data_IF_194801209789
#
_entry.id   IF_194801209789
#
_cell.length_a   1.000
_cell.length_b   1.000
_cell.length_c   1.000
_cell.angle_alpha   90.00
_cell.angle_beta   90.00
_cell.angle_gamma   90.00
#
_symmetry.space_group_name_H-M   'P 1'
#
loop_
_entity.id
_entity.type
_entity.pdbx_description
1 polymer ?
#
# COMPACT_ATOMS: atom_id res chain seq x y z
N UNK A 1 -15.40 11.87 -14.49
CA UNK A 1 -16.07 11.26 -13.32
C UNK A 1 -15.91 12.11 -11.84
N UNK A 2 -16.54 12.18 -10.90
CA UNK A 2 -16.94 13.13 -10.30
C UNK A 2 -16.35 12.43 -9.03
N UNK A 3 -16.18 13.04 -7.71
CA UNK A 3 -15.03 12.27 -6.59
C UNK A 3 -16.28 11.43 -5.94
N UNK A 4 -17.58 11.87 -5.19
CA UNK A 4 -18.46 11.28 -5.22
C UNK A 4 -18.94 9.78 -5.88
N UNK A 5 -18.48 9.79 -7.34
CA UNK A 5 -18.69 8.63 -8.04
C UNK A 5 -17.35 8.00 -7.82
N UNK A 6 -16.01 8.14 -7.70
CA UNK A 6 -15.11 7.34 -7.09
C UNK A 6 -15.09 6.86 -5.78
N UNK A 7 -15.73 7.52 -5.02
CA UNK A 7 -16.19 7.29 -3.32
C UNK A 7 -17.15 5.63 -3.70
N UNK A 8 -17.86 5.68 -4.54
CA UNK A 8 -19.07 5.13 -4.46
C UNK A 8 -18.98 3.31 -5.47
N UNK A 9 -17.88 4.05 -6.52
CA UNK A 9 -17.62 2.76 -7.31
C UNK A 9 -16.25 1.86 -7.11
N UNK A 10 -15.74 3.05 -6.97
CA UNK A 10 -13.97 2.23 -6.35
C UNK A 10 -13.76 2.41 -5.28
N UNK A 11 -14.79 2.58 -4.12
CA UNK A 11 -14.21 2.79 -2.65
C UNK A 11 -13.02 3.72 -2.07
N UNK A 12 -12.51 4.82 -3.36
CA UNK A 12 -12.21 5.72 -3.26
C UNK A 12 -12.42 6.87 -2.12
N UNK A 13 -11.81 6.58 -1.13
CA UNK A 13 -11.85 8.05 -0.15
C UNK A 13 -11.70 9.58 -0.80
N UNK A 14 -12.77 10.33 -0.26
CA UNK A 14 -13.38 10.92 -0.68
C UNK A 14 -13.04 11.55 -2.47
N UNK A 15 -12.69 10.39 -3.47
CA UNK A 15 -12.69 10.05 -4.50
C UNK A 15 -10.87 10.59 -4.99
N UNK A 16 -10.05 10.00 -4.12
CA UNK A 16 -8.79 10.24 -4.12
C UNK A 16 -8.44 9.29 -5.19
N UNK A 17 -7.78 9.62 -6.51
CA UNK A 17 -7.25 8.54 -7.02
C UNK A 17 -5.88 8.18 -6.61
N UNK A 18 -4.91 8.39 -5.84
CA UNK A 18 -3.87 8.05 -5.82
C UNK A 18 -4.02 6.80 -5.06
N UNK A 19 -4.75 6.95 -3.83
CA UNK A 19 -5.30 5.93 -2.84
C UNK A 19 -4.76 6.02 -1.78
N UNK A 20 -3.10 5.99 -2.09
CA UNK A 20 -2.47 6.26 -0.75
C UNK A 20 -1.90 7.69 -0.77
N UNK A 21 -2.12 8.13 -0.06
CA UNK A 21 -2.17 9.93 0.74
C UNK A 21 -0.90 10.53 1.10
N UNK A 22 0.68 9.76 0.55
CA UNK A 22 1.59 10.31 1.09
C UNK A 22 2.30 11.15 0.37
N UNK A 23 3.20 12.13 0.47
CA UNK A 23 3.68 12.86 -0.19
C UNK A 23 5.36 12.49 -0.63
N UNK A 24 5.33 12.58 -1.94
CA UNK A 24 7.15 12.49 -2.30
C UNK A 24 7.71 12.10 -1.55
N UNK A 25 7.93 13.21 -0.46
CA UNK A 25 8.73 13.08 1.18
C UNK A 25 8.95 11.98 1.63
N UNK A 26 7.99 11.13 1.71
CA UNK A 26 7.71 9.78 2.16
C UNK A 26 8.59 8.68 2.07
N UNK A 27 9.44 9.00 0.71
CA UNK A 27 10.56 8.28 0.02
C UNK A 27 11.88 8.24 1.01
N UNK A 28 11.48 9.37 1.99
CA UNK A 28 13.05 9.98 2.59
C UNK A 28 12.68 9.84 4.02
N UNK A 29 11.20 10.47 4.70
CA UNK A 29 11.26 10.49 5.59
C UNK A 29 10.77 8.97 6.50
N UNK A 30 10.08 8.38 5.89
CA UNK A 30 9.70 7.10 6.86
C UNK A 30 8.46 7.27 6.76
N UNK A 31 7.38 6.57 6.39
CA UNK A 31 5.77 6.63 6.29
C UNK A 31 5.18 5.73 7.63
N UNK A 32 3.62 6.19 8.36
CA UNK A 32 3.30 5.32 9.11
C UNK A 32 3.79 4.01 8.45
N UNK A 33 3.80 3.14 9.58
CA UNK A 33 4.16 1.33 9.46
C UNK A 33 3.16 0.45 8.35
N UNK A 34 2.41 0.95 8.59
CA UNK A 34 0.97 0.03 8.22
C UNK A 34 0.86 -0.18 6.93
N UNK A 35 1.47 0.81 6.29
CA UNK A 35 0.83 1.15 4.60
C UNK A 35 2.36 1.02 3.89
N UNK A 36 3.44 0.95 4.33
CA UNK A 36 5.04 0.68 3.81
C UNK A 36 5.68 -0.48 4.59
N UNK A 37 5.02 -0.92 5.51
CA UNK A 37 6.14 -2.36 5.85
C UNK A 37 5.49 -3.54 5.31
N UNK A 38 4.00 -3.46 4.51
CA UNK A 38 2.92 -4.36 4.21
C UNK A 38 2.81 -5.55 5.39
N UNK A 39 2.97 -5.67 6.49
CA UNK A 39 2.43 -6.60 7.61
C UNK A 39 1.18 -5.84 8.22
N UNK A 40 0.44 -6.67 8.60
CA UNK A 40 -0.57 -6.58 9.56
C UNK A 40 -0.57 -6.78 10.70
N UNK A 41 -1.04 -6.49 11.68
CA UNK A 41 -1.11 -7.03 13.05
C UNK A 41 -1.26 -8.68 13.31
N UNK A 42 -2.28 -9.16 11.93
CA UNK A 42 -2.24 -10.22 12.61
C UNK A 42 -1.04 -11.02 11.40
N UNK A 43 -0.80 -12.70 11.76
CA UNK A 43 0.64 -13.21 11.58
C UNK A 43 -0.19 -13.62 10.25
N UNK A 44 0.90 -13.90 9.12
CA UNK A 44 0.45 -14.53 7.98
C UNK A 44 -0.43 -13.28 6.87
N UNK A 45 -0.83 -12.36 7.01
CA UNK A 45 -1.17 -11.67 6.65
C UNK A 45 -0.73 -10.38 6.13
N UNK A 46 -0.92 -9.89 4.68
CA UNK A 46 -0.25 -9.09 4.49
C UNK A 46 -1.22 -8.21 3.60
N UNK A 47 -0.85 -6.71 3.48
CA UNK A 47 -1.43 -5.73 2.89
C UNK A 47 -0.93 -4.94 1.38
N UNK A 48 -1.33 -4.93 0.85
CA UNK A 48 -0.74 -3.93 -0.76
C UNK A 48 -1.59 -4.20 -1.89
N UNK A 49 -1.36 -3.15 -2.39
CA UNK A 49 -2.50 -2.48 -3.62
C UNK A 49 -1.76 -0.87 -4.15
N UNK A 50 -2.99 -0.42 -4.57
CA UNK A 50 -2.65 1.21 -5.08
C UNK A 50 -2.66 1.85 -3.76
N UNK A 51 -3.30 2.07 -2.01
CA UNK A 51 -3.16 2.13 -0.79
C UNK A 51 -2.14 2.03 -0.18
N UNK A 52 -1.31 1.31 -1.18
CA UNK A 52 -0.06 1.41 -0.52
C UNK A 52 1.33 1.80 -0.85
N UNK A 53 2.16 1.97 -0.42
CA UNK A 53 3.64 2.82 -0.74
C UNK A 53 3.98 1.74 -2.02
N UNK A 54 4.59 2.35 -3.22
CA UNK A 54 4.49 3.60 -3.39
C UNK A 54 3.50 4.61 -4.14
N UNK A 55 2.36 3.92 -4.00
CA UNK A 55 0.95 4.52 -4.53
C UNK A 55 0.75 4.03 -5.80
N UNK A 56 -0.31 4.88 -6.37
CA UNK A 56 -0.58 4.27 -7.71
C UNK A 56 -0.06 4.89 -8.42
N UNK A 57 0.43 4.85 -9.92
CA UNK A 57 1.13 5.33 -10.99
C UNK A 57 2.28 4.47 -11.00
N UNK A 58 2.78 3.80 -9.96
CA UNK A 58 4.08 2.62 -10.21
C UNK A 58 3.75 1.50 -10.04
N UNK A 59 3.67 0.87 -11.17
CA UNK A 59 3.13 -0.29 -11.67
C UNK A 59 3.72 -1.51 -11.48
N UNK A 60 3.26 -2.48 -10.02
CA UNK A 60 3.61 -3.64 -9.84
C UNK A 60 5.05 -3.59 -8.58
N UNK A 61 5.21 -1.96 -8.30
CA UNK A 61 5.94 -1.81 -7.35
C UNK A 61 5.41 -2.25 -6.08
N UNK A 62 4.27 -2.34 -5.36
CA UNK A 62 3.89 -2.14 -3.70
C UNK A 62 3.24 -4.07 -3.83
N UNK A 63 3.18 -4.51 -4.99
CA UNK A 63 3.00 -6.15 -4.98
C UNK A 63 4.33 -6.85 -4.93
N UNK A 64 5.47 -6.72 -5.65
CA UNK A 64 6.69 -6.86 -5.18
C UNK A 64 7.44 -6.50 -4.29
N UNK A 65 6.95 -5.23 -3.29
CA UNK A 65 7.62 -5.09 -1.87
C UNK A 65 7.01 -6.05 -1.43
N UNK A 66 5.48 -6.56 -1.38
CA UNK A 66 4.89 -7.03 -0.27
C UNK A 66 5.63 -8.13 -0.90
N UNK A 67 5.76 -8.93 -1.79
CA UNK A 67 6.20 -10.11 -1.63
C UNK A 67 7.52 -10.86 -1.43
N UNK A 68 8.43 -9.29 -1.24
CA UNK A 68 10.17 -9.77 -0.46
C UNK A 68 9.43 -9.51 1.06
N UNK A 69 8.26 -9.03 1.23
CA UNK A 69 8.30 -9.33 2.94
C UNK A 69 7.42 -10.09 2.93
N UNK A 70 7.06 -11.07 2.67
CA UNK A 70 6.25 -12.43 2.51
C UNK A 70 7.37 -13.28 2.64
N UNK A 71 8.36 -13.31 1.98
CA UNK A 71 9.43 -14.24 1.69
C UNK A 71 10.27 -14.36 2.74
N UNK A 72 10.89 -13.14 3.09
CA UNK A 72 11.62 -13.00 4.71
C UNK A 72 11.13 -13.19 5.33
N UNK A 73 9.65 -13.04 5.68
CA UNK A 73 9.08 -13.69 7.39
C UNK A 73 8.83 -15.63 6.68
N UNK A 74 8.92 -15.68 5.59
CA UNK A 74 8.83 -17.27 5.63
C UNK A 74 10.07 -17.82 5.30
N UNK A 75 11.23 -17.03 5.23
CA UNK A 75 12.43 -17.65 5.42
C UNK A 75 12.81 -17.72 7.31
N UNK A 76 12.20 -16.85 7.89
CA UNK A 76 12.58 -17.12 9.28
C UNK A 76 12.03 -17.41 9.62
N UNK A 77 11.18 -18.52 9.42
CA UNK A 77 10.23 -19.64 10.09
C UNK A 77 10.90 -21.23 9.79
N UNK A 78 11.73 -21.33 8.68
CA UNK A 78 13.19 -22.30 8.90
C UNK A 78 13.83 -22.01 9.53
#
# INVERSE_FOLDING_TARGET
MTPDRYQQEFFLDKGYSPTWSGSPLHAFVGQPPETTRYRTPLSGLYLTGAGTYPGAGIVGASGRNAARVVLDELRSFQ
#
